data_IF_735178745782
#
_entry.id   IF_735178745782
#
_cell.length_a   1.000
_cell.length_b   1.000
_cell.length_c   1.000
_cell.angle_alpha   90.00
_cell.angle_beta   90.00
_cell.angle_gamma   90.00
#
_symmetry.space_group_name_H-M   'P 1'
#
loop_
_entity.id
_entity.type
_entity.pdbx_description
1 polymer ?
#
# COMPACT_ATOMS: atom_id res chain seq x y z
N UNK A 1 3.43 -19.80 -16.39
CA UNK A 1 2.69 -18.78 -15.92
C UNK A 1 3.86 -19.16 -14.71
N UNK A 2 2.82 -20.25 -13.63
CA UNK A 2 4.28 -20.60 -12.45
C UNK A 2 5.27 -20.29 -12.11
N UNK A 3 6.12 -21.02 -13.19
CA UNK A 3 7.68 -21.20 -13.60
C UNK A 3 8.25 -19.53 -14.03
N UNK A 4 7.39 -19.09 -14.70
CA UNK A 4 7.83 -17.79 -14.49
C UNK A 4 7.45 -16.84 -13.25
N UNK A 5 6.63 -17.00 -12.60
CA UNK A 5 6.61 -16.20 -11.84
C UNK A 5 7.99 -17.07 -9.96
N UNK A 6 7.83 -18.38 -10.09
CA UNK A 6 8.65 -18.86 -9.19
C UNK A 6 10.27 -18.53 -10.11
N UNK A 7 11.09 -18.07 -10.85
CA UNK A 7 12.03 -17.96 -11.78
C UNK A 7 12.44 -16.33 -11.29
N UNK A 8 11.24 -15.77 -11.50
CA UNK A 8 11.01 -14.48 -10.87
C UNK A 8 11.63 -13.89 -9.46
N UNK A 9 10.82 -14.46 -8.87
CA UNK A 9 10.87 -14.50 -6.95
C UNK A 9 12.45 -15.13 -6.39
N UNK A 10 12.52 -15.98 -7.70
CA UNK A 10 14.27 -16.76 -7.24
C UNK A 10 15.48 -16.02 -7.51
N UNK A 11 15.11 -15.26 -8.60
CA UNK A 11 15.94 -14.24 -9.39
C UNK A 11 16.06 -12.80 -8.26
N UNK A 12 14.84 -12.36 -7.98
CA UNK A 12 14.82 -11.37 -6.76
C UNK A 12 15.38 -11.65 -5.46
N UNK A 13 15.12 -12.64 -4.99
CA UNK A 13 15.58 -13.48 -3.55
C UNK A 13 17.20 -14.09 -3.89
N UNK A 14 17.59 -13.98 -4.68
CA UNK A 14 19.03 -14.19 -5.10
C UNK A 14 20.23 -13.36 -4.60
N UNK A 15 19.35 -11.83 -4.74
CA UNK A 15 20.63 -10.73 -3.80
C UNK A 15 19.51 -9.94 -3.95
N UNK A 16 19.46 -9.65 -2.41
CA UNK A 16 19.20 -8.99 -1.05
C UNK A 16 19.65 -7.36 -1.13
N UNK A 17 20.53 -6.75 -2.51
CA UNK A 17 20.90 -5.81 -2.76
C UNK A 17 19.49 -5.06 -3.80
N UNK A 18 18.64 -5.67 -4.72
CA UNK A 18 18.16 -5.68 -5.85
C UNK A 18 17.08 -4.32 -5.56
N UNK A 19 17.48 -3.17 -6.34
CA UNK A 19 16.61 -2.34 -6.02
C UNK A 19 15.27 -2.38 -6.86
N UNK A 20 13.93 -2.24 -6.78
CA UNK A 20 12.76 -1.67 -7.66
C UNK A 20 13.46 -1.34 -8.75
N UNK A 21 14.11 -0.56 -9.46
CA UNK A 21 13.94 0.31 -10.93
C UNK A 21 14.98 -1.05 -11.44
N UNK A 22 16.26 -1.94 -10.93
CA UNK A 22 16.38 -3.49 -11.42
C UNK A 22 15.99 -4.33 -11.76
N UNK A 23 15.06 -4.64 -10.95
CA UNK A 23 13.89 -5.38 -10.97
C UNK A 23 12.71 -5.00 -12.37
N UNK A 24 12.26 -4.03 -12.41
CA UNK A 24 11.38 -3.12 -13.36
C UNK A 24 11.97 -3.36 -14.34
N UNK A 25 13.69 -3.29 -14.53
CA UNK A 25 14.79 -3.58 -15.83
C UNK A 25 14.38 -4.64 -16.51
N UNK A 26 15.05 -5.65 -15.70
CA UNK A 26 14.69 -7.09 -15.93
C UNK A 26 13.54 -7.74 -15.64
N UNK A 27 11.98 -7.63 -15.67
CA UNK A 27 11.12 -7.63 -15.42
C UNK A 27 10.36 -6.46 -15.91
N UNK A 28 9.87 -6.10 -16.99
CA UNK A 28 9.27 -4.35 -17.67
C UNK A 28 7.61 -5.09 -17.23
N UNK A 29 7.09 -6.14 -17.59
CA UNK A 29 5.23 -6.67 -17.29
C UNK A 29 5.41 -6.63 -16.14
N UNK A 30 6.23 -6.48 -14.48
CA UNK A 30 5.71 -6.84 -13.71
C UNK A 30 4.52 -5.47 -13.40
N UNK A 31 4.79 -4.66 -13.92
CA UNK A 31 4.05 -3.53 -13.75
C UNK A 31 2.56 -3.38 -14.34
N UNK A 32 2.26 -4.72 -15.22
CA UNK A 32 1.43 -4.69 -15.99
C UNK A 32 -0.08 -4.90 -14.95
N UNK A 33 -1.24 -4.43 -15.37
CA UNK A 33 -2.44 -4.76 -13.77
C UNK A 33 -2.82 -6.03 -13.86
N UNK A 34 -2.31 -6.87 -12.86
CA UNK A 34 -2.75 -8.08 -12.62
C UNK A 34 -1.42 -9.30 -12.00
N UNK A 35 -0.50 -8.48 -12.85
CA UNK A 35 1.06 -9.31 -12.65
C UNK A 35 1.40 -9.59 -11.26
N UNK A 36 1.37 -8.65 -10.51
CA UNK A 36 2.07 -8.55 -9.14
C UNK A 36 0.85 -9.42 -8.32
N UNK A 37 -0.32 -9.20 -8.27
CA UNK A 37 -1.22 -9.96 -7.60
C UNK A 37 -1.24 -11.19 -7.65
N UNK A 38 -1.18 -12.29 -9.25
CA UNK A 38 -0.95 -13.24 -9.90
C UNK A 38 0.45 -13.58 -8.80
N UNK A 39 1.24 -13.38 -8.93
CA UNK A 39 2.46 -14.04 -8.61
C UNK A 39 2.16 -13.83 -6.81
N UNK A 40 1.95 -13.23 -6.21
CA UNK A 40 1.63 -13.40 -5.01
C UNK A 40 0.41 -14.21 -4.68
N UNK A 41 -0.62 -14.70 -5.10
CA UNK A 41 -1.33 -15.65 -4.90
C UNK A 41 -0.63 -17.23 -4.91
N UNK A 42 0.11 -16.94 -6.41
CA UNK A 42 1.25 -18.18 -6.44
C UNK A 42 2.20 -18.69 -5.31
N UNK A 43 2.58 -16.96 -5.00
CA UNK A 43 3.92 -17.54 -3.70
C UNK A 43 3.59 -17.35 -3.03
N UNK A 44 2.45 -17.09 -2.27
CA UNK A 44 1.90 -17.04 -0.71
C UNK A 44 0.16 -17.55 -1.16
N UNK A 45 0.01 -18.77 -1.29
CA UNK A 45 -1.16 -19.16 -1.55
C UNK A 45 -2.22 -19.14 -0.49
N UNK A 46 -1.53 -19.37 0.87
CA UNK A 46 -2.25 -20.34 2.27
C UNK A 46 -2.51 -18.75 3.13
N UNK A 47 -1.23 -17.42 2.90
CA UNK A 47 -1.22 -16.29 4.00
C UNK A 47 -2.20 -15.18 2.57
N UNK A 48 -2.21 -15.52 1.34
CA UNK A 48 -2.82 -14.59 0.64
C UNK A 48 -4.31 -14.04 0.44
N UNK A 49 -5.44 -14.99 1.17
CA UNK A 49 -6.81 -14.55 1.06
C UNK A 49 -6.63 -14.21 2.91
N UNK A 50 -5.88 -14.44 3.49
CA UNK A 50 -6.01 -14.06 5.33
C UNK A 50 -6.39 -13.10 5.48
N UNK A 51 -5.62 -11.87 4.76
CA UNK A 51 -6.46 -10.40 4.84
C UNK A 51 -7.27 -10.03 4.51
N UNK A 52 -7.94 -10.71 3.16
CA UNK A 52 -9.23 -10.32 2.87
C UNK A 52 -10.13 -10.68 3.73
N UNK A 53 -9.77 -11.99 4.26
CA UNK A 53 -10.96 -12.69 5.03
C UNK A 53 -10.95 -12.14 6.59
N UNK A 54 -10.36 -11.22 6.98
CA UNK A 54 -10.05 -10.66 8.09
C UNK A 54 -9.83 -9.83 7.84
N UNK A 55 -10.08 -8.95 7.07
CA UNK A 55 -9.81 -7.24 7.33
C UNK A 55 -11.47 -6.48 7.75
N UNK A 56 -12.52 -7.01 7.17
CA UNK A 56 -13.55 -6.69 7.75
C UNK A 56 -14.35 -7.09 9.02
N UNK A 57 -13.88 -8.41 9.35
CA UNK A 57 -14.52 -8.84 10.34
C UNK A 57 -13.89 -8.57 11.06
N UNK A 58 -12.79 -8.30 11.61
CA UNK A 58 -11.82 -8.70 12.59
C UNK A 58 -11.38 -7.06 13.36
N UNK A 59 -10.43 -6.52 11.91
CA UNK A 59 -10.19 -5.28 12.22
C UNK A 59 -10.47 -4.19 11.33
N UNK A 60 -11.25 -3.70 11.01
CA UNK A 60 -11.99 -2.82 10.11
C UNK A 60 -12.73 -1.98 11.54
N UNK A 61 -13.67 -2.77 12.12
CA UNK A 61 -14.62 -2.25 13.52
C UNK A 61 -13.43 -1.33 14.55
N UNK A 62 -12.63 -2.27 14.67
CA UNK A 62 -12.03 -2.15 15.73
C UNK A 62 -10.57 -0.72 15.71
N UNK A 63 -10.80 -0.63 14.27
CA UNK A 63 -9.92 1.05 13.81
C UNK A 63 -10.76 1.75 13.62
N UNK A 64 -12.58 1.95 13.28
CA UNK A 64 -12.85 3.25 12.91
C UNK A 64 -13.49 3.33 14.45
N UNK A 65 -13.61 2.25 15.57
CA UNK A 65 -13.94 2.38 16.99
C UNK A 65 -12.89 3.22 17.34
N UNK A 66 -11.77 2.82 17.32
CA UNK A 66 -10.15 3.45 18.04
C UNK A 66 -10.25 4.82 17.50
N UNK A 67 -10.53 5.25 16.02
CA UNK A 67 -10.37 6.64 15.53
C UNK A 67 -11.31 7.65 16.10
N UNK A 68 -12.78 7.11 16.38
CA UNK A 68 -13.86 7.87 17.18
C UNK A 68 -13.43 8.28 18.48
N UNK A 69 -12.44 7.35 19.44
CA UNK A 69 -11.96 7.44 20.61
C UNK A 69 -10.77 8.72 20.29
N UNK A 70 -10.22 8.60 19.62
CA UNK A 70 -9.06 9.36 19.63
C UNK A 70 -9.50 10.81 18.96
N UNK A 71 -10.89 10.98 18.09
CA UNK A 71 -11.17 12.49 17.73
C UNK A 71 -10.80 12.48 16.18
N UNK A 72 -10.14 11.71 15.63
CA UNK A 72 -9.71 11.01 14.29
C UNK A 72 -10.67 10.73 13.54
N UNK A 73 -12.23 10.82 13.34
CA UNK A 73 -12.94 10.12 12.49
C UNK A 73 -14.10 11.78 12.28
N UNK A 74 -13.43 12.07 11.04
CA UNK A 74 -14.38 12.79 10.22
C UNK A 74 -15.73 13.13 9.80
N UNK A 75 -16.24 12.02 10.24
CA UNK A 75 -17.92 11.67 10.28
C UNK A 75 -18.45 11.35 11.51
N UNK A 76 -19.82 11.11 11.91
CA UNK A 76 -20.32 9.93 12.64
C UNK A 76 -19.82 8.41 12.35
N UNK A 77 -19.79 7.95 13.46
CA UNK A 77 -19.89 6.48 12.98
C UNK A 77 -21.38 5.70 12.86
N UNK A 78 -22.45 6.42 13.24
CA UNK A 78 -23.68 5.92 12.55
C UNK A 78 -23.90 5.96 10.92
N UNK A 79 -23.05 7.28 10.50
CA UNK A 79 -23.06 7.68 9.09
C UNK A 79 -22.38 6.76 8.60
N UNK A 80 -21.14 5.62 8.76
CA UNK A 80 -20.24 5.00 7.84
C UNK A 80 -21.27 3.77 7.14
N UNK A 81 -21.41 3.92 6.44
CA UNK A 81 -22.27 2.27 5.59
C UNK A 81 -21.45 1.03 6.10
N UNK A 82 -22.42 0.02 6.27
CA UNK A 82 -21.71 -1.21 6.71
C UNK A 82 -20.50 -1.79 5.92
N UNK A 83 -20.92 -1.50 4.56
CA UNK A 83 -20.03 -1.99 3.76
C UNK A 83 -19.13 -1.54 2.69
N UNK A 84 -18.95 0.41 3.60
CA UNK A 84 -17.68 1.05 3.17
C UNK A 84 -17.27 0.93 4.57
N UNK A 85 -17.19 0.09 5.75
CA UNK A 85 -16.02 0.14 6.67
C UNK A 85 -15.10 -0.50 6.78
N UNK A 86 -14.99 -1.37 5.87
CA UNK A 86 -13.27 -1.64 5.44
C UNK A 86 -12.40 -0.79 4.50
N UNK A 87 -13.32 0.13 3.62
CA UNK A 87 -12.35 1.29 3.41
C UNK A 87 -11.91 2.32 4.09
N UNK A 88 -13.46 2.57 4.70
CA UNK A 88 -12.88 4.13 5.34
C UNK A 88 -11.57 3.61 7.08
N UNK A 89 -12.00 2.43 7.37
CA UNK A 89 -10.75 1.74 7.99
C UNK A 89 -9.27 1.73 7.42
N UNK A 90 -9.36 1.53 5.89
CA UNK A 90 -7.81 1.36 5.12
C UNK A 90 -7.55 3.38 5.50
N UNK A 91 -8.58 4.09 5.04
CA UNK A 91 -8.26 5.19 4.72
C UNK A 91 -7.57 5.97 6.15
N UNK A 92 -8.48 5.15 7.36
CA UNK A 92 -7.51 5.76 8.75
C UNK A 92 -6.41 5.11 8.83
N UNK A 93 -5.77 4.04 8.34
CA UNK A 93 -4.48 3.67 8.90
C UNK A 93 -3.29 4.50 9.01
N UNK A 94 -3.36 5.52 8.05
CA UNK A 94 -2.09 6.53 7.62
C UNK A 94 -2.24 7.61 9.27
N UNK A 95 -3.69 7.80 9.85
CA UNK A 95 -3.21 8.50 11.19
C UNK A 95 -3.87 7.77 12.51
N UNK A 96 -3.39 6.24 12.31
CA UNK A 96 -4.06 5.59 13.48
C UNK A 96 -2.94 4.66 13.49
N UNK A 97 -1.67 4.53 13.07
CA UNK A 97 -0.49 3.70 13.17
C UNK A 97 0.57 4.59 13.78
N UNK A 98 1.05 3.85 14.75
CA UNK A 98 2.33 4.78 14.66
C UNK A 98 3.14 5.34 13.91
N UNK A 99 4.31 6.37 14.25
CA UNK A 99 5.11 6.97 12.89
C UNK A 99 6.60 5.79 13.54
N UNK A 100 6.54 5.43 11.76
CA UNK A 100 7.95 4.89 11.58
C UNK A 100 9.42 5.33 12.28
N UNK A 101 10.05 4.77 12.80
CA UNK A 101 11.21 4.38 13.22
C UNK A 101 12.56 4.28 12.27
N UNK A 102 13.14 5.61 12.12
CA UNK A 102 14.16 5.24 10.95
C UNK A 102 15.54 5.64 11.46
N UNK A 103 17.06 4.96 10.78
CA UNK A 103 17.85 5.86 11.07
C UNK A 103 18.09 7.19 10.10
N UNK A 104 19.03 7.80 11.06
CA UNK A 104 19.48 9.37 10.35
C UNK A 104 21.02 9.38 11.03
N UNK A 105 21.68 9.20 10.24
CA UNK A 105 23.67 8.65 10.52
C UNK A 105 23.21 7.53 11.84
N UNK A 106 23.50 7.67 13.24
CA UNK A 106 23.44 6.92 14.22
C UNK A 106 22.40 7.34 14.93
N UNK A 107 21.52 8.11 14.33
CA UNK A 107 20.38 8.49 15.53
C UNK A 107 19.01 7.89 15.02
N UNK A 108 18.19 7.30 16.08
CA UNK A 108 16.66 6.81 15.59
C UNK A 108 16.16 7.68 15.69
N UNK A 109 15.60 8.11 14.18
CA UNK A 109 14.67 9.42 14.79
C UNK A 109 12.61 9.20 14.29
N UNK A 110 12.08 9.34 15.05
CA UNK A 110 10.51 8.71 14.77
C UNK A 110 9.59 9.82 13.72
N UNK A 111 9.19 9.52 12.88
CA UNK A 111 8.49 10.35 11.81
C UNK A 111 7.52 11.27 12.54
N UNK A 112 7.31 12.28 12.00
CA UNK A 112 5.95 12.96 12.53
C UNK A 112 4.93 12.23 11.90
N UNK A 113 3.93 12.67 12.09
CA UNK A 113 2.22 12.28 11.58
C UNK A 113 2.25 13.09 9.90
N UNK A 114 2.81 14.00 9.43
CA UNK A 114 2.61 14.57 8.47
C UNK A 114 3.65 12.89 7.53
N UNK A 115 4.60 12.93 8.57
CA UNK A 115 5.72 11.64 7.57
C UNK A 115 5.12 10.70 7.23
N UNK A 116 4.38 10.27 8.55
CA UNK A 116 4.01 8.87 8.37
C UNK A 116 2.49 9.01 7.82
N UNK A 117 1.89 9.90 7.19
CA UNK A 117 1.14 9.80 6.00
C UNK A 117 1.31 9.04 4.93
N UNK A 118 2.66 9.57 4.69
CA UNK A 118 3.27 10.00 3.23
C UNK A 118 3.47 8.25 3.01
N UNK A 119 4.21 7.30 4.07
CA UNK A 119 5.08 6.09 3.99
C UNK A 119 4.19 5.09 3.37
N UNK A 120 2.92 5.01 3.74
CA UNK A 120 2.32 3.99 3.41
C UNK A 120 1.07 3.94 2.64
N UNK A 121 -0.17 4.75 2.49
CA UNK A 121 -1.26 5.12 1.63
C UNK A 121 -1.66 6.81 2.13
N UNK A 122 -1.22 7.49 0.76
CA UNK A 122 -1.70 8.75 0.28
C UNK A 122 -3.24 8.25 -0.13
N UNK A 123 -3.51 9.77 0.28
CA UNK A 123 -4.78 10.18 0.08
C UNK A 123 -5.13 11.69 -0.66
N UNK A 124 -5.80 11.07 -2.05
CA UNK A 124 -6.13 12.41 -2.93
C UNK A 124 -7.45 12.51 -2.73
N UNK A 125 -7.98 14.00 -3.30
CA UNK A 125 -8.86 13.79 -3.91
C UNK A 125 -9.74 13.36 -5.80
N UNK A 126 -10.59 13.15 -5.79
CA UNK A 126 -10.30 12.51 -7.07
C UNK A 126 -10.08 14.01 -8.48
N UNK A 127 -9.59 14.14 -9.14
CA UNK A 127 -9.73 15.05 -9.82
C UNK A 127 -7.92 15.56 -9.90
N UNK A 128 -7.27 15.20 -8.78
CA UNK A 128 -5.85 15.03 -8.69
C UNK A 128 -5.22 14.92 -10.01
N UNK A 129 -4.16 15.54 -10.25
CA UNK A 129 -3.00 15.32 -11.76
C UNK A 129 -2.63 14.43 -11.80
N UNK A 130 -2.71 13.41 -11.97
CA UNK A 130 -1.89 12.40 -11.85
C UNK A 130 -0.27 12.45 -12.47
N UNK A 131 -0.01 13.09 -13.20
CA UNK A 131 1.21 13.31 -14.20
C UNK A 131 1.98 14.24 -13.28
N UNK A 132 1.27 15.14 -13.25
CA UNK A 132 2.22 16.27 -11.95
C UNK A 132 2.11 15.51 -10.35
N UNK A 133 1.53 15.20 -9.97
CA UNK A 133 1.99 14.46 -8.82
C UNK A 133 2.59 12.93 -8.38
N UNK A 134 2.87 12.37 -10.15
CA UNK A 134 4.01 11.40 -10.09
C UNK A 134 5.13 11.93 -10.13
N UNK A 135 4.92 12.71 -10.87
CA UNK A 135 6.36 13.43 -10.84
C UNK A 135 6.78 14.03 -9.95
N UNK A 136 6.34 14.77 -9.11
CA UNK A 136 6.71 15.08 -7.61
C UNK A 136 6.84 13.92 -6.44
N UNK A 137 6.56 12.97 -6.28
CA UNK A 137 6.31 11.72 -5.96
C UNK A 137 7.39 10.97 -5.76
N UNK A 138 7.93 10.94 -7.36
CA UNK A 138 9.22 10.53 -7.56
C UNK A 138 10.59 11.31 -7.17
N UNK A 139 10.45 12.49 -6.51
CA UNK A 139 11.86 13.00 -6.03
C UNK A 139 11.45 12.79 -4.58
N UNK A 140 10.09 12.98 -3.91
CA UNK A 140 9.91 13.47 -2.50
C UNK A 140 9.59 12.41 -1.51
N UNK A 141 9.20 11.00 -2.06
CA UNK A 141 8.97 10.28 -1.50
C UNK A 141 9.58 8.70 -1.50
N UNK A 142 9.75 7.88 -0.49
CA UNK A 142 10.37 6.27 -1.01
C UNK A 142 9.06 5.60 -1.31
N UNK A 143 9.48 4.83 -2.79
CA UNK A 143 8.58 4.00 -3.14
C UNK A 143 8.91 2.07 -2.67
N UNK A 144 7.87 1.25 -2.91
CA UNK A 144 6.56 1.61 -2.95
C UNK A 144 5.75 2.05 -2.16
N UNK A 145 4.10 2.77 -2.17
CA UNK A 145 3.33 2.85 -1.45
C UNK A 145 1.75 3.21 -2.35
N UNK A 146 0.82 3.03 -1.22
CA UNK A 146 -0.56 2.89 -2.25
C UNK A 146 -0.92 4.26 -2.40
N UNK A 147 -1.45 4.92 -3.35
CA UNK A 147 -2.40 6.07 -3.71
C UNK A 147 -3.90 5.77 -3.46
N UNK A 148 -4.54 6.62 -2.80
CA UNK A 148 -6.32 6.32 -2.87
C UNK A 148 -6.64 7.59 -3.56
N UNK A 149 -7.79 7.60 -4.60
CA UNK A 149 -8.49 8.81 -4.94
C UNK A 149 -9.48 8.72 -4.31
N UNK A 150 -9.82 9.79 -3.01
CA UNK A 150 -11.11 9.37 -2.43
C UNK A 150 -12.22 10.42 -3.34
N UNK A 151 -13.61 10.42 -2.86
CA UNK A 151 -14.64 11.12 -3.30
C UNK A 151 -15.17 11.09 -1.78
N UNK A 152 -15.25 12.09 -1.05
CA UNK A 152 -15.58 12.21 0.38
C UNK A 152 -15.01 11.51 0.93
N UNK A 153 -15.70 10.11 1.53
CA UNK A 153 -14.83 9.06 2.31
C UNK A 153 -15.38 7.98 1.93
N UNK A 154 -14.89 7.54 0.69
CA UNK A 154 -14.95 6.32 -0.28
C UNK A 154 -14.03 6.82 -1.10
N UNK A 155 -13.11 4.87 -1.11
CA UNK A 155 -11.93 5.21 -2.29
C UNK A 155 -12.53 4.89 -3.52
N UNK A 156 -12.63 5.73 -4.19
CA UNK A 156 -13.26 6.22 -5.85
C UNK A 156 -12.02 5.15 -6.83
N UNK A 157 -10.74 5.63 -6.69
CA UNK A 157 -9.83 4.80 -7.42
C UNK A 157 -8.23 4.10 -6.40
N UNK A 158 -7.81 3.10 -6.69
CA UNK A 158 -6.42 2.81 -5.78
C UNK A 158 -5.55 1.90 -6.72
N UNK A 159 -4.62 3.08 -6.50
CA UNK A 159 -3.19 2.60 -6.94
C UNK A 159 -1.95 1.93 -6.30
N UNK A 160 -1.01 1.49 -6.82
CA UNK A 160 -0.01 0.86 -6.06
C UNK A 160 1.39 1.77 -6.95
N UNK A 161 1.74 3.14 -6.56
CA UNK A 161 2.97 3.40 -7.09
C UNK A 161 4.04 3.26 -6.97
N UNK A 162 5.09 2.62 -7.98
CA UNK A 162 5.83 2.27 -8.16
C UNK A 162 7.00 3.24 -8.68
N UNK A 163 8.38 3.38 -8.80
CA UNK A 163 9.30 4.06 -9.27
C UNK A 163 8.55 5.45 -10.37
N UNK A 164 7.54 6.09 -10.06
CA UNK A 164 6.59 6.98 -10.62
C UNK A 164 6.03 6.76 -11.65
N UNK A 165 5.33 5.38 -11.64
CA UNK A 165 4.23 4.44 -12.41
C UNK A 165 3.35 4.25 -11.37
N UNK A 166 1.96 4.50 -11.58
CA UNK A 166 0.50 3.84 -10.85
C UNK A 166 0.51 2.60 -11.64
N UNK A 167 0.19 2.00 -10.70
CA UNK A 167 -0.40 0.89 -11.40
C UNK A 167 -1.98 0.20 -10.27
N UNK A 168 -2.99 0.79 -11.28
CA UNK A 168 -4.52 0.42 -10.93
C UNK A 168 -4.86 -0.89 -10.06
N UNK A 169 -5.47 -0.75 -9.46
CA UNK A 169 -5.75 -2.07 -8.44
C UNK A 169 -7.24 -2.11 -8.54
N UNK A 170 -7.83 -3.12 -8.23
CA UNK A 170 -9.22 -3.40 -8.30
C UNK A 170 -10.08 -3.05 -7.10
N UNK A 171 -9.58 -2.92 -5.86
CA UNK A 171 -9.85 -2.42 -4.39
C UNK A 171 -8.87 -1.65 -3.77
N UNK A 172 -9.03 -0.67 -2.89
CA UNK A 172 -7.98 -0.53 -1.59
C UNK A 172 -7.24 -1.32 -1.17
N UNK A 173 -7.92 -2.65 -0.69
CA UNK A 173 -7.76 -3.88 0.13
C UNK A 173 -6.49 -4.18 -0.68
N UNK A 174 -6.64 -4.39 -2.18
CA UNK A 174 -5.90 -5.37 -3.21
C UNK A 174 -4.89 -4.14 -3.40
N UNK A 175 -4.80 -2.86 -3.46
CA UNK A 175 -3.33 -2.71 -3.52
C UNK A 175 -2.71 -2.49 -2.02
N UNK A 176 -3.05 -2.52 -1.00
CA UNK A 176 -2.58 -2.67 0.22
C UNK A 176 -1.82 -4.47 0.31
N UNK A 177 -2.85 -4.85 -0.41
CA UNK A 177 -1.86 -6.81 -0.23
C UNK A 177 -1.13 -6.75 -1.44
N UNK A 178 -1.36 -5.65 -2.36
CA UNK A 178 -0.18 -5.85 -3.55
C UNK A 178 1.31 -4.80 -2.77
N UNK A 179 1.34 -4.00 -2.50
CA UNK A 179 2.13 -2.96 -1.28
C UNK A 179 2.68 -4.26 -0.39
N UNK A 180 2.12 -4.85 -0.04
CA UNK A 180 2.66 -5.95 1.56
C UNK A 180 3.62 -6.77 0.43
N UNK A 181 2.94 -7.21 -0.70
CA UNK A 181 4.12 -8.30 -1.11
C UNK A 181 5.59 -7.69 -2.15
N UNK A 182 5.71 -6.44 -2.52
CA UNK A 182 6.42 -5.74 -3.14
C UNK A 182 7.08 -5.52 -2.03
N UNK A 183 6.78 -5.20 -0.86
CA UNK A 183 7.91 -4.85 0.45
C UNK A 183 8.02 -6.28 0.93
N UNK A 184 7.65 -7.45 1.18
CA UNK A 184 7.88 -8.67 1.75
C UNK A 184 8.91 -8.97 0.97
N UNK A 185 8.79 -9.02 -0.72
CA UNK A 185 9.98 -9.68 -1.90
C UNK A 185 10.69 -8.77 -1.69
N UNK A 186 10.63 -7.34 -1.83
CA UNK A 186 12.06 -6.05 -2.44
C UNK A 186 12.57 -5.86 -1.05
N UNK A 187 12.04 -6.07 0.51
CA UNK A 187 12.59 -5.47 1.71
C UNK A 187 12.75 -6.43 2.23
N UNK A 188 12.99 -8.03 1.68
CA UNK A 188 13.55 -8.71 2.09
C UNK A 188 15.07 -8.54 2.14
N UNK A 189 15.50 -7.54 1.30
CA UNK A 189 16.73 -7.24 0.56
C UNK A 189 17.50 -5.60 1.09
N UNK A 190 17.03 -5.39 2.55
CA UNK A 190 17.86 -4.57 3.01
C UNK A 190 17.79 -4.93 4.41
#
# INVERSE_FOLDING_TARGET
MRDSCQYRAGWIRADHSKSIPEVLAMFPRLTTPGMIAQDFSILFAEPAPKLFETWVPLYADKIIRLAKREGKLALPEEQINLDARGEVALMLLPVMLPPPVYKQGRKLVRASVEESKRFFIDVKPVGTNMVEYLEQAKSSRSCPFVLLLEDGMLCSQAFVVISGKAIETETALAAVDTLKFLKTQIHACN
#
